data_IF_554553393712
#
_entry.id   IF_554553393712
#
_cell.length_a   1.000
_cell.length_b   1.000
_cell.length_c   1.000
_cell.angle_alpha   90.00
_cell.angle_beta   90.00
_cell.angle_gamma   90.00
#
_symmetry.space_group_name_H-M   'P 1'
#
loop_
_entity.id
_entity.type
_entity.pdbx_description
1 polymer ?
#
# COMPACT_ATOMS: atom_id res chain seq x y z
N UNK A 1 -5.75 -28.45 4.28
CA UNK A 1 -6.12 -27.24 4.48
C UNK A 1 -7.09 -26.81 4.69
N UNK A 2 -7.95 -26.64 4.01
CA UNK A 2 -9.25 -25.98 4.51
C UNK A 2 -10.07 -26.33 5.83
N UNK A 3 -9.81 -27.10 6.50
CA UNK A 3 -10.58 -27.72 7.48
C UNK A 3 -9.34 -27.16 8.72
N UNK A 4 -8.28 -27.01 8.14
CA UNK A 4 -7.29 -26.10 9.04
C UNK A 4 -7.48 -24.54 9.22
N UNK A 5 -7.88 -24.06 8.02
CA UNK A 5 -8.44 -22.86 7.96
C UNK A 5 -9.46 -22.45 8.31
N UNK A 6 -10.34 -23.30 8.53
CA UNK A 6 -12.07 -23.35 8.78
C UNK A 6 -11.75 -22.96 10.57
N UNK A 7 -11.07 -24.43 10.92
CA UNK A 7 -10.47 -24.67 12.59
C UNK A 7 -9.94 -23.07 13.15
N UNK A 8 -8.84 -22.62 12.31
CA UNK A 8 -8.16 -21.59 12.82
C UNK A 8 -9.73 -20.22 12.21
N UNK A 9 -10.28 -20.01 11.84
CA UNK A 9 -11.42 -19.39 11.49
C UNK A 9 -12.46 -19.27 12.35
N UNK A 10 -12.93 -20.11 13.20
CA UNK A 10 -13.23 -20.56 14.24
C UNK A 10 -12.87 -20.01 15.88
N UNK A 11 -11.64 -20.28 16.23
CA UNK A 11 -11.18 -19.92 17.19
C UNK A 11 -10.99 -18.43 17.08
N UNK A 12 -10.18 -17.85 15.80
CA UNK A 12 -10.61 -16.15 15.46
C UNK A 12 -12.24 -15.76 16.22
N UNK A 13 -12.80 -16.36 15.72
CA UNK A 13 -14.36 -15.66 15.45
C UNK A 13 -15.11 -15.27 16.67
N UNK A 14 -14.47 -16.35 18.17
CA UNK A 14 -14.29 -15.86 19.50
C UNK A 14 -14.36 -15.03 20.06
N UNK A 15 -12.75 -14.68 19.72
CA UNK A 15 -12.31 -13.80 20.32
C UNK A 15 -12.72 -12.35 19.81
N UNK A 16 -13.29 -12.28 17.99
CA UNK A 16 -13.64 -11.51 17.53
C UNK A 16 -14.85 -10.53 18.00
N UNK A 17 -15.73 -11.75 18.61
CA UNK A 17 -17.28 -11.24 19.28
C UNK A 17 -16.98 -10.69 20.30
N UNK A 18 -16.03 -10.34 20.83
CA UNK A 18 -15.99 -9.63 22.58
C UNK A 18 -15.10 -8.13 22.37
N UNK A 19 -14.67 -8.17 20.94
CA UNK A 19 -13.75 -6.69 20.17
C UNK A 19 -14.86 -5.66 20.07
N UNK A 20 -15.68 -5.13 20.39
CA UNK A 20 -17.06 -4.86 19.82
C UNK A 20 -18.28 -4.96 18.35
N UNK A 21 -18.54 -4.01 17.65
CA UNK A 21 -19.04 -4.32 16.90
C UNK A 21 -18.44 -4.97 15.50
N UNK A 22 -18.69 -5.87 14.73
CA UNK A 22 -18.13 -7.01 14.34
C UNK A 22 -17.12 -6.20 12.91
N UNK A 23 -18.39 -4.99 12.60
CA UNK A 23 -18.06 -4.19 11.49
C UNK A 23 -16.80 -3.55 11.74
N UNK A 24 -16.71 -2.80 12.88
CA UNK A 24 -15.70 -1.82 13.61
C UNK A 24 -14.54 -2.63 14.18
N UNK A 25 -14.43 -3.99 13.81
CA UNK A 25 -13.37 -4.74 14.28
C UNK A 25 -12.68 -5.53 12.82
N UNK A 26 -13.47 -5.81 11.78
CA UNK A 26 -13.38 -6.02 10.43
C UNK A 26 -12.75 -4.43 10.06
N UNK A 27 -13.24 -3.73 10.02
CA UNK A 27 -12.77 -2.66 9.15
C UNK A 27 -11.65 -1.87 9.98
N UNK A 28 -11.03 -1.97 11.83
CA UNK A 28 -9.47 -1.80 11.96
C UNK A 28 -9.03 -2.59 11.26
N UNK A 29 -8.76 -3.96 11.85
CA UNK A 29 -8.09 -4.72 10.98
C UNK A 29 -7.63 -4.77 9.02
N UNK A 30 -8.88 -3.90 8.57
CA UNK A 30 -8.82 -3.98 7.05
C UNK A 30 -8.40 -2.80 6.90
N UNK A 31 -7.90 -1.79 7.66
CA UNK A 31 -7.61 -0.59 7.34
C UNK A 31 -6.27 -0.50 7.46
N UNK A 32 -5.60 -1.59 8.00
CA UNK A 32 -3.74 -1.60 8.15
C UNK A 32 -3.60 -2.15 6.70
N UNK A 33 -4.39 -2.39 5.69
CA UNK A 33 -3.72 -3.07 4.77
C UNK A 33 -4.63 -2.47 3.42
N UNK A 34 -6.15 -2.70 3.32
CA UNK A 34 -6.62 -2.21 2.16
C UNK A 34 -6.50 -1.00 1.54
N UNK A 35 -6.40 0.03 2.72
CA UNK A 35 -5.82 1.52 2.06
C UNK A 35 -4.23 1.27 0.78
N UNK A 36 -3.39 0.57 1.46
CA UNK A 36 -1.95 0.28 0.64
C UNK A 36 -2.39 -0.60 -0.41
N UNK A 37 -3.01 -1.62 -0.57
CA UNK A 37 -3.66 -2.31 -1.50
C UNK A 37 -4.06 -1.59 -2.92
N UNK A 38 -5.39 -0.74 -2.25
CA UNK A 38 -6.02 0.74 -3.26
C UNK A 38 -4.99 1.36 -3.76
N UNK A 39 -3.62 1.72 -2.61
CA UNK A 39 -2.71 2.28 -3.48
C UNK A 39 -1.98 2.16 -4.66
N UNK A 40 -1.77 0.50 -4.51
CA UNK A 40 -0.84 -0.27 -5.71
C UNK A 40 -1.99 -0.11 -6.93
N UNK A 41 -3.53 -0.31 -6.65
CA UNK A 41 -4.21 -0.51 -7.91
C UNK A 41 -4.54 0.49 -8.40
N UNK A 42 -4.05 1.85 -7.64
CA UNK A 42 -4.83 3.03 -8.42
C UNK A 42 -2.88 3.26 -9.07
N UNK A 43 -2.09 3.08 -8.76
CA UNK A 43 -0.79 3.36 -8.81
C UNK A 43 -0.44 2.03 -10.50
N UNK A 44 -1.38 1.29 -10.71
CA UNK A 44 -1.32 0.36 -11.74
C UNK A 44 -2.16 0.71 -12.74
N UNK A 45 -3.20 1.85 -12.67
CA UNK A 45 -3.64 2.77 -13.37
C UNK A 45 -2.56 3.60 -14.25
N UNK A 46 -2.12 4.35 -13.42
CA UNK A 46 -0.94 5.37 -13.96
C UNK A 46 0.40 4.82 -15.42
N UNK A 47 0.22 5.12 -16.58
CA UNK A 47 1.06 4.52 -17.56
C UNK A 47 2.55 4.64 -17.35
N UNK A 48 3.18 5.80 -16.23
CA UNK A 48 4.56 5.70 -15.98
C UNK A 48 4.56 4.92 -14.85
N UNK A 49 3.84 4.31 -14.27
CA UNK A 49 4.47 2.90 -12.92
C UNK A 49 4.98 2.11 -13.07
N UNK A 50 5.91 1.59 -12.56
CA UNK A 50 6.61 0.14 -12.58
C UNK A 50 6.52 -0.90 -11.37
N UNK A 51 6.93 -1.72 -11.40
CA UNK A 51 6.48 -3.21 -10.33
C UNK A 51 7.20 -2.73 -9.11
N UNK A 52 8.73 -2.04 -9.25
CA UNK A 52 9.36 -1.98 -8.65
C UNK A 52 8.42 -1.21 -7.39
N UNK A 53 8.06 0.37 -7.93
CA UNK A 53 7.70 1.49 -6.99
C UNK A 53 6.38 1.19 -7.09
N UNK A 54 5.17 0.15 -7.51
CA UNK A 54 4.18 -0.45 -6.31
C UNK A 54 4.72 -1.71 -5.35
N UNK A 55 5.73 -1.56 -5.78
CA UNK A 55 6.58 -2.94 -4.33
C UNK A 55 7.04 -1.76 -3.11
N UNK A 56 8.02 -1.36 -3.76
CA UNK A 56 8.69 -0.52 -2.40
C UNK A 56 7.15 0.45 -2.17
N UNK A 57 6.76 1.24 -2.42
CA UNK A 57 5.20 2.02 -2.08
C UNK A 57 4.37 1.40 -1.67
N UNK A 58 4.19 -0.05 -1.73
CA UNK A 58 3.44 -0.82 -0.89
C UNK A 58 3.63 -1.06 0.59
N UNK A 59 4.94 -1.51 0.63
CA UNK A 59 6.07 -1.38 1.91
C UNK A 59 6.35 -0.31 2.79
N UNK A 60 6.16 1.03 1.72
CA UNK A 60 6.21 2.12 2.65
C UNK A 60 5.30 2.63 3.65
N UNK A 61 3.84 2.47 1.99
CA UNK A 61 2.57 2.77 2.70
C UNK A 61 2.07 2.11 3.75
N UNK A 62 2.73 0.42 3.99
CA UNK A 62 2.06 -0.37 5.17
C UNK A 62 2.81 -0.38 6.64
N UNK A 63 4.27 0.17 6.11
CA UNK A 63 5.10 0.84 7.27
C UNK A 63 3.93 2.44 7.85
N UNK A 64 3.83 3.00 7.41
CA UNK A 64 3.78 4.32 7.70
C UNK A 64 2.32 4.33 8.40
N UNK A 65 1.56 3.26 7.48
CA UNK A 65 -0.03 2.84 8.19
C UNK A 65 0.29 2.22 9.92
N UNK A 66 1.26 1.49 9.55
CA UNK A 66 1.63 0.95 11.25
C UNK A 66 1.97 2.16 12.02
N UNK A 67 2.86 3.31 11.75
CA UNK A 67 3.10 4.16 12.61
C UNK A 67 2.23 5.03 13.08
N UNK A 68 1.02 5.38 12.29
CA UNK A 68 -0.34 6.29 12.11
C UNK A 68 -1.15 5.33 13.33
N UNK A 69 -1.31 4.12 13.18
CA UNK A 69 -2.02 3.25 14.27
C UNK A 69 -1.34 3.01 15.26
N UNK A 70 0.39 3.39 15.61
CA UNK A 70 0.33 3.10 17.01
C UNK A 70 0.80 4.45 17.66
N UNK A 71 1.06 5.43 16.98
CA UNK A 71 1.94 6.66 17.26
C UNK A 71 0.18 7.79 17.41
N UNK A 72 -0.16 7.60 16.75
CA UNK A 72 -0.96 9.16 16.53
C UNK A 72 -2.78 8.12 17.03
N UNK A 73 -3.50 9.40 17.47
CA UNK A 73 -4.96 9.21 17.69
C UNK A 73 -5.99 9.71 16.66
N UNK A 74 -5.06 8.45 15.61
CA UNK A 74 -6.06 8.59 13.97
C UNK A 74 -6.94 7.86 13.70
N UNK A 75 -8.20 8.17 13.64
CA UNK A 75 -9.30 6.65 13.37
C UNK A 75 -8.82 6.35 12.24
N UNK A 76 -9.25 4.68 12.12
CA UNK A 76 -8.50 3.42 11.84
C UNK A 76 -9.08 4.15 10.41
N UNK A 77 -10.35 4.77 10.02
CA UNK A 77 -10.89 4.36 8.74
C UNK A 77 -9.90 5.77 7.52
N UNK A 78 -9.29 6.49 8.57
CA UNK A 78 -8.48 7.19 7.98
C UNK A 78 -6.46 6.35 7.23
N UNK A 79 -6.83 5.19 7.93
CA UNK A 79 -5.55 4.68 7.48
C UNK A 79 -5.77 4.19 6.08
N UNK A 80 -6.67 4.25 5.90
CA UNK A 80 -7.08 3.92 4.15
C UNK A 80 -6.41 4.96 3.53
N UNK A 81 -6.94 6.25 3.75
CA UNK A 81 -6.83 7.03 3.01
C UNK A 81 -5.08 7.30 2.76
N UNK A 82 -4.64 7.35 3.79
CA UNK A 82 -3.26 7.99 4.12
C UNK A 82 -2.54 6.54 3.58
N UNK A 83 -2.42 4.98 3.43
CA UNK A 83 -2.06 4.20 3.00
C UNK A 83 -1.79 3.82 1.34
N UNK A 84 -3.16 4.42 0.97
CA UNK A 84 -3.08 4.35 -0.70
C UNK A 84 -2.08 5.86 -1.30
N UNK A 85 -2.46 7.25 -0.15
CA UNK A 85 -1.36 8.22 -0.95
C UNK A 85 -0.29 8.19 -0.56
N UNK A 86 0.30 7.46 0.44
CA UNK A 86 1.74 7.11 0.69
C UNK A 86 1.63 6.13 -0.38
N UNK A 87 1.49 4.82 -0.70
CA UNK A 87 1.53 4.53 -2.05
C UNK A 87 1.56 5.01 -3.46
N UNK A 88 0.81 5.72 -3.84
CA UNK A 88 0.37 5.82 -4.67
C UNK A 88 1.72 7.53 -5.31
N UNK A 89 2.07 7.85 -4.02
CA UNK A 89 3.18 9.31 -4.46
C UNK A 89 4.74 8.26 -4.02
N UNK A 90 5.07 7.74 -3.41
CA UNK A 90 6.43 6.75 -3.11
C UNK A 90 6.42 6.26 -4.59
N UNK A 91 5.28 5.38 -5.21
CA UNK A 91 5.25 4.47 -6.20
C UNK A 91 5.48 5.17 -7.68
N UNK A 92 5.16 6.74 -7.73
CA UNK A 92 5.07 7.18 -8.65
C UNK A 92 6.80 7.96 -8.84
N UNK A 93 7.09 8.70 -7.05
CA UNK A 93 8.29 9.04 -7.64
C UNK A 93 9.43 8.29 -7.99
N UNK A 94 9.14 6.98 -7.40
CA UNK A 94 10.33 6.03 -7.96
C UNK A 94 10.53 5.57 -9.64
N UNK A 95 8.86 5.05 -9.81
CA UNK A 95 8.94 5.03 -11.38
C UNK A 95 9.55 5.78 -11.60
N UNK A 96 9.35 7.37 -11.59
CA UNK A 96 9.86 8.26 -12.38
C UNK A 96 11.70 7.67 -12.59
N UNK A 97 12.07 7.74 -11.00
CA UNK A 97 13.57 8.11 -11.26
C UNK A 97 14.23 6.77 -12.16
N UNK A 98 13.27 5.29 -12.32
CA UNK A 98 14.00 4.39 -13.06
C UNK A 98 13.43 4.32 -14.62
N UNK A 99 12.47 5.31 -15.13
CA UNK A 99 12.17 5.89 -16.50
C UNK A 99 13.83 6.87 -16.81
N UNK A 100 13.81 7.91 -16.16
CA UNK A 100 15.26 8.65 -16.28
C UNK A 100 16.38 8.01 -16.82
N UNK A 101 16.72 7.07 -15.91
CA UNK A 101 18.06 6.01 -15.84
C UNK A 101 17.73 5.26 -17.21
N UNK A 102 16.78 5.48 -17.55
CA UNK A 102 16.98 4.07 -18.81
C UNK A 102 16.73 5.02 -20.40
N UNK A 103 17.12 6.19 -20.21
CA UNK A 103 16.75 6.83 -21.57
C UNK A 103 18.68 7.60 -21.40
N UNK A 104 19.39 7.15 -22.68
CA UNK A 104 20.57 7.69 -23.10
C UNK A 104 20.65 9.39 -23.04
N UNK A 105 21.72 10.06 -22.11
CA UNK A 105 21.65 11.05 -22.51
C UNK A 105 21.64 12.26 -23.94
N UNK A 106 20.98 12.97 -24.04
CA UNK A 106 20.56 13.88 -25.16
C UNK A 106 21.64 13.78 -26.04
N UNK A 107 22.03 13.18 -27.47
CA UNK A 107 23.83 13.66 -28.07
C UNK A 107 23.85 14.96 -27.89
N UNK A 108 24.98 15.49 -27.71
CA UNK A 108 25.63 16.52 -27.62
C UNK A 108 25.33 17.37 -29.50
N UNK A 109 25.41 18.09 -29.34
CA UNK A 109 25.32 19.28 -30.92
C UNK A 109 26.15 18.71 -31.95
N UNK A 110 27.49 18.46 -31.05
CA UNK A 110 29.21 18.16 -32.08
C UNK A 110 28.64 16.75 -32.18
N UNK A 111 27.82 16.16 -31.63
CA UNK A 111 27.95 14.41 -32.14
C UNK A 111 26.44 14.38 -33.12
N UNK A 112 25.84 15.23 -33.65
CA UNK A 112 25.24 15.32 -34.93
C UNK A 112 25.41 15.46 -36.09
N UNK A 113 25.15 14.51 -37.17
CA UNK A 113 25.92 14.60 -38.00
C UNK A 113 26.08 15.94 -39.57
#
# INVERSE_FOLDING_TARGET
ATALWGLFACVVATYAATLGSLIEVVNRFGSFFYGSILGVFLLAMIPRARGTGAFIGLVVGMTVVGFVNFGTDVAYLWQNVIGAGVVVVVGVALSRKERNAALPEPLKPSQIP
#
